data_IF_519786537902
#
_entry.id   IF_519786537902
#
_cell.length_a   1.000
_cell.length_b   1.000
_cell.length_c   1.000
_cell.angle_alpha   90.00
_cell.angle_beta   90.00
_cell.angle_gamma   90.00
#
_symmetry.space_group_name_H-M   'P 1'
#
loop_
_entity.id
_entity.type
_entity.pdbx_description
1 polymer ?
#
# COMPACT_ATOMS: atom_id res chain seq x y z
N UNK A 1 48.66 -31.64 41.55
CA UNK A 1 48.36 -32.93 41.13
C UNK A 1 47.49 -33.31 40.29
N UNK A 2 47.72 -33.16 38.86
CA UNK A 2 47.44 -33.95 37.84
C UNK A 2 46.83 -35.36 37.79
N UNK A 3 45.42 -35.29 37.09
CA UNK A 3 45.43 -36.66 36.09
C UNK A 3 44.75 -35.87 34.93
N UNK A 4 45.28 -36.30 33.52
CA UNK A 4 44.80 -36.33 32.15
C UNK A 4 43.91 -37.38 32.55
N UNK A 5 42.71 -37.79 31.46
CA UNK A 5 42.62 -38.42 30.46
C UNK A 5 41.16 -38.43 29.84
N UNK A 6 42.17 -38.00 28.75
CA UNK A 6 41.20 -38.49 26.93
C UNK A 6 40.26 -39.29 26.55
N UNK A 7 39.25 -38.97 25.76
CA UNK A 7 38.19 -39.93 25.56
C UNK A 7 37.66 -39.22 24.08
N UNK A 8 38.13 -39.04 23.40
CA UNK A 8 37.64 -39.93 22.01
C UNK A 8 36.40 -39.53 21.19
N UNK A 9 36.38 -39.19 20.44
CA UNK A 9 35.27 -39.16 19.85
C UNK A 9 33.81 -39.58 20.14
N UNK A 10 33.11 -38.64 19.76
CA UNK A 10 31.30 -38.53 19.88
C UNK A 10 31.00 -37.97 18.62
N UNK A 11 30.68 -38.84 17.57
CA UNK A 11 29.80 -38.88 16.25
C UNK A 11 28.78 -37.81 16.20
N UNK A 12 29.15 -37.01 15.02
CA UNK A 12 28.12 -36.62 14.04
C UNK A 12 26.51 -36.51 14.40
N UNK A 13 26.13 -35.36 14.82
CA UNK A 13 24.70 -35.16 14.68
C UNK A 13 24.24 -33.75 13.90
N UNK A 14 24.35 -34.05 12.84
CA UNK A 14 23.77 -32.50 11.84
C UNK A 14 22.61 -32.86 12.39
N UNK A 15 21.96 -31.81 12.86
CA UNK A 15 20.84 -31.19 13.37
C UNK A 15 20.19 -30.25 12.34
N UNK A 16 20.44 -30.23 10.79
CA UNK A 16 19.81 -29.26 9.77
C UNK A 16 18.51 -29.08 10.15
N UNK A 17 18.05 -27.96 11.45
CA UNK A 17 16.33 -27.40 11.50
C UNK A 17 16.16 -26.29 10.24
N UNK A 18 15.84 -27.27 8.82
CA UNK A 18 15.10 -27.23 8.09
C UNK A 18 13.60 -25.78 8.33
N UNK A 19 13.53 -24.83 9.31
CA UNK A 19 12.77 -23.96 9.33
C UNK A 19 12.11 -23.47 8.21
N UNK A 20 11.32 -24.57 7.80
CA UNK A 20 10.34 -24.09 7.19
C UNK A 20 9.33 -22.58 7.34
N UNK A 21 9.94 -21.66 6.31
CA UNK A 21 9.47 -20.42 6.47
C UNK A 21 8.01 -20.38 6.07
N UNK A 22 7.19 -20.60 6.68
CA UNK A 22 5.75 -20.09 5.85
C UNK A 22 5.99 -18.91 5.70
N UNK A 23 6.13 -18.40 4.10
CA UNK A 23 5.77 -17.42 3.43
C UNK A 23 4.50 -17.26 3.31
N UNK A 24 3.88 -16.67 4.33
CA UNK A 24 2.26 -15.94 4.14
C UNK A 24 2.29 -15.36 3.35
N UNK A 25 2.17 -16.15 2.02
CA UNK A 25 1.53 -15.41 1.00
C UNK A 25 0.57 -14.57 1.35
N UNK A 26 0.18 -13.53 1.73
CA UNK A 26 -0.40 -12.09 1.53
C UNK A 26 -0.95 -12.41 0.57
N UNK A 27 -2.41 -13.16 0.14
CA UNK A 27 -3.22 -12.75 -0.83
C UNK A 27 -3.56 -11.51 -1.08
N UNK A 28 -2.55 -10.25 -1.48
CA UNK A 28 -2.83 -9.36 -2.31
C UNK A 28 -3.94 -9.28 -2.76
N UNK A 29 -5.31 -8.68 -1.83
CA UNK A 29 -6.24 -8.91 -2.60
C UNK A 29 -6.48 -7.22 -3.41
N UNK A 30 -6.67 -7.87 -4.68
CA UNK A 30 -6.69 -6.86 -5.68
C UNK A 30 -7.77 -5.54 -5.68
N UNK A 31 -7.36 -4.66 -4.59
CA UNK A 31 -8.68 -3.89 -4.41
C UNK A 31 -9.31 -3.11 -5.82
N UNK A 32 -10.89 -2.95 -5.64
CA UNK A 32 -10.98 -2.68 -7.05
C UNK A 32 -11.08 -1.21 -7.46
N UNK A 33 -10.24 -0.97 -8.33
CA UNK A 33 -10.24 0.23 -8.40
C UNK A 33 -11.68 1.09 -8.94
N UNK A 34 -12.43 2.14 -8.23
CA UNK A 34 -13.95 2.59 -8.58
C UNK A 34 -13.95 3.96 -8.90
N UNK A 35 -12.56 4.38 -9.49
CA UNK A 35 -12.08 5.89 -10.09
C UNK A 35 -10.81 5.74 -10.28
N UNK A 36 -10.91 7.13 -11.55
CA UNK A 36 -9.08 7.09 -11.65
C UNK A 36 -9.02 8.50 -11.73
N UNK A 37 -7.96 9.47 -11.08
CA UNK A 37 -7.76 10.61 -11.53
C UNK A 37 -6.80 10.74 -13.12
N UNK A 38 -7.98 11.00 -14.02
CA UNK A 38 -7.62 11.93 -15.57
C UNK A 38 -6.97 12.98 -15.40
N UNK A 39 -7.18 14.11 -14.17
CA UNK A 39 -6.18 15.31 -14.44
C UNK A 39 -6.19 15.39 -12.70
N UNK A 40 -5.02 16.35 -12.82
CA UNK A 40 -4.90 16.88 -11.92
C UNK A 40 -3.96 18.22 -11.97
N UNK A 41 -4.78 19.00 -11.86
CA UNK A 41 -3.68 20.85 -12.28
C UNK A 41 -3.59 21.36 -10.57
N UNK A 42 -2.40 22.09 -10.08
CA UNK A 42 -2.01 22.44 -9.28
C UNK A 42 -1.57 21.80 -7.84
N UNK A 43 -2.47 21.88 -6.71
CA UNK A 43 -2.23 20.86 -5.22
C UNK A 43 -3.19 19.83 -5.16
N UNK A 44 -3.25 18.46 -6.00
CA UNK A 44 -4.25 17.72 -5.35
C UNK A 44 -3.68 16.67 -4.89
N UNK A 45 -4.42 16.37 -3.55
CA UNK A 45 -3.86 15.07 -2.56
C UNK A 45 -4.98 13.99 -2.82
N UNK A 46 -4.23 12.70 -1.78
CA UNK A 46 -5.70 11.68 -1.67
C UNK A 46 -5.20 11.05 -0.18
N UNK A 47 -5.93 10.90 0.40
CA UNK A 47 -5.47 10.14 1.71
C UNK A 47 -6.40 8.94 1.63
N UNK A 48 -5.97 7.87 1.90
CA UNK A 48 -6.52 6.62 1.46
C UNK A 48 -7.72 6.39 2.84
N UNK A 49 -8.34 5.32 2.68
CA UNK A 49 -8.95 4.59 3.66
C UNK A 49 -8.65 4.25 4.98
N UNK A 50 -8.89 4.78 6.01
CA UNK A 50 -7.83 4.72 7.33
C UNK A 50 -6.36 4.92 7.36
N UNK A 51 -6.22 5.77 6.47
CA UNK A 51 -4.55 6.50 6.75
C UNK A 51 -5.28 7.86 6.88
N UNK A 52 -4.00 8.37 8.43
CA UNK A 52 -4.23 9.57 8.45
C UNK A 52 -3.81 11.06 7.78
N UNK A 53 -2.21 10.40 6.68
CA UNK A 53 -2.05 11.44 5.75
C UNK A 53 -2.34 11.45 4.41
N UNK A 54 -2.30 12.56 4.12
CA UNK A 54 -2.63 12.87 2.68
C UNK A 54 -0.87 13.03 1.79
N UNK A 55 -1.34 12.57 0.65
CA UNK A 55 0.19 12.25 -0.21
C UNK A 55 -0.77 12.96 -1.47
N UNK A 56 0.61 13.31 -2.42
CA UNK A 56 0.15 13.79 -3.93
C UNK A 56 -0.67 13.12 -4.94
N UNK A 57 -1.82 13.19 -4.92
CA UNK A 57 -2.35 12.57 -6.26
C UNK A 57 -1.97 12.61 -7.41
N UNK A 58 -1.94 11.30 -8.39
CA UNK A 58 -0.79 11.28 -9.50
C UNK A 58 -2.22 11.19 -10.49
N UNK A 59 -1.78 11.79 -11.93
CA UNK A 59 -2.77 11.49 -13.08
C UNK A 59 -2.41 9.37 -13.28
N UNK A 60 -3.64 8.88 -13.63
CA UNK A 60 -3.86 7.29 -13.97
C UNK A 60 -3.71 7.09 -12.96
N UNK A 61 -3.69 7.58 -11.07
CA UNK A 61 -4.37 6.84 -9.82
C UNK A 61 -5.40 6.61 -9.83
N UNK A 62 -5.78 5.00 -9.11
CA UNK A 62 -6.74 5.06 -9.20
C UNK A 62 -7.30 4.81 -7.68
N UNK A 63 -8.65 5.12 -7.71
CA UNK A 63 -8.99 5.37 -6.62
C UNK A 63 -9.80 4.31 -5.84
N UNK A 64 -9.78 3.97 -4.73
CA UNK A 64 -10.78 2.37 -4.24
C UNK A 64 -12.03 2.93 -2.84
N UNK A 65 -13.31 2.43 -3.10
CA UNK A 65 -13.83 3.34 -1.43
C UNK A 65 -13.12 3.44 -0.63
N UNK A 66 -13.71 4.23 0.03
CA UNK A 66 -13.14 4.77 1.27
C UNK A 66 -12.04 5.95 1.29
N UNK A 67 -11.40 6.19 0.12
CA UNK A 67 -10.40 7.22 -0.23
C UNK A 67 -10.88 8.64 -0.38
N UNK A 68 -10.01 9.20 -0.16
CA UNK A 68 -10.84 10.76 -0.06
C UNK A 68 -9.17 11.75 -1.41
N UNK A 69 -10.23 12.40 -2.04
CA UNK A 69 -9.57 13.28 -3.00
C UNK A 69 -9.85 15.00 -2.45
N UNK A 70 -8.91 15.80 -2.24
CA UNK A 70 -8.52 16.59 -2.34
C UNK A 70 -8.17 17.81 -3.07
N UNK A 71 -9.00 19.37 -3.61
CA UNK A 71 -7.92 20.31 -4.08
C UNK A 71 -7.83 20.96 -3.17
N UNK A 72 -6.56 21.62 -3.58
CA UNK A 72 -6.20 22.94 -3.05
C UNK A 72 -6.81 23.94 -3.30
N UNK A 73 -6.17 25.75 -2.71
CA UNK A 73 -6.33 26.97 -3.52
C UNK A 73 -6.28 26.97 -4.87
N UNK A 74 -6.67 27.06 -5.75
CA UNK A 74 -6.50 27.49 -7.27
C UNK A 74 -6.27 25.65 -8.06
N UNK A 75 -6.70 24.81 -7.42
CA UNK A 75 -6.07 23.59 -7.68
C UNK A 75 -7.61 23.07 -8.55
N UNK A 76 -7.36 22.34 -9.98
CA UNK A 76 -8.74 21.26 -10.39
C UNK A 76 -8.21 19.95 -10.51
N UNK A 77 -9.06 18.87 -10.00
CA UNK A 77 -8.94 17.75 -10.50
C UNK A 77 -10.51 17.06 -11.47
N UNK A 78 -10.30 16.19 -12.24
CA UNK A 78 -10.62 15.63 -13.37
C UNK A 78 -10.65 14.07 -12.88
N UNK A 79 -11.95 13.86 -12.17
CA UNK A 79 -12.01 11.98 -12.20
C UNK A 79 -12.96 11.32 -13.27
N UNK A 80 -12.76 9.75 -13.10
CA UNK A 80 -13.28 9.03 -14.30
C UNK A 80 -13.58 8.08 -13.04
N UNK A 81 -15.13 7.94 -12.54
CA UNK A 81 -15.79 6.92 -11.99
C UNK A 81 -15.62 5.90 -12.83
N UNK A 82 -15.95 4.82 -12.03
CA UNK A 82 -17.27 3.68 -12.69
C UNK A 82 -17.85 3.40 -13.77
N UNK A 83 -17.74 2.81 -15.01
CA UNK A 83 -18.69 3.34 -16.10
C UNK A 83 -18.44 4.60 -16.86
N UNK A 84 -17.15 5.49 -16.73
CA UNK A 84 -17.04 6.37 -17.37
C UNK A 84 -17.44 7.92 -17.19
N UNK A 85 -18.02 8.09 -16.13
CA UNK A 85 -18.65 9.24 -15.30
C UNK A 85 -17.79 10.01 -15.11
N UNK A 86 -17.57 11.52 -15.85
CA UNK A 86 -16.48 12.34 -15.67
C UNK A 86 -16.60 13.18 -14.86
N UNK A 87 -16.13 13.33 -13.60
CA UNK A 87 -16.63 14.11 -12.03
C UNK A 87 -15.08 15.55 -12.52
N UNK A 88 -15.76 16.85 -12.32
CA UNK A 88 -14.77 17.70 -12.26
C UNK A 88 -14.74 18.08 -10.78
N UNK A 89 -13.53 18.27 -10.55
CA UNK A 89 -13.68 18.81 -8.68
C UNK A 89 -12.79 20.18 -8.72
N UNK A 90 -13.59 21.07 -8.37
CA UNK A 90 -13.24 22.63 -8.30
C UNK A 90 -11.75 22.73 -7.21
N UNK A 91 -11.63 23.94 -6.88
CA UNK A 91 -10.56 24.63 -5.82
C UNK A 91 -11.05 24.27 -4.81
N UNK A 92 -10.23 23.93 -4.02
CA UNK A 92 -10.71 23.81 -2.12
C UNK A 92 -11.92 22.91 -1.21
N UNK A 93 -11.92 21.99 -2.50
CA UNK A 93 -13.18 20.79 -2.09
C UNK A 93 -12.24 19.64 -1.92
N UNK A 94 -13.46 18.74 -1.23
CA UNK A 94 -13.04 17.02 -1.23
C UNK A 94 -13.88 16.33 -1.78
N UNK A 95 -13.90 15.37 -2.34
CA UNK A 95 -14.31 14.04 -2.70
C UNK A 95 -14.52 12.73 -2.28
N UNK A 96 -15.22 12.28 -1.47
CA UNK A 96 -15.32 10.82 -1.17
C UNK A 96 -15.54 9.20 -2.06
N UNK A 97 -15.26 9.12 -2.45
CA UNK A 97 -14.75 7.46 -3.25
C UNK A 97 -15.84 6.73 -2.75
N UNK A 98 -17.18 6.06 -2.98
CA UNK A 98 -18.05 5.60 -2.41
C UNK A 98 -18.66 4.34 -3.75
#
# INVERSE_FOLDING_TARGET
>A
MMQYIMRASGVLLCAAAFVAGTAEHGACAAAEYMAVVAAADGTVTVRPEGADRWSPAKVGMGLVAGDTLRTGAGATALVILELGTTVRIEQDNEMLVQ
#
